data_IF_528735868976
#
_entry.id   IF_528735868976
#
_cell.length_a   1.000
_cell.length_b   1.000
_cell.length_c   1.000
_cell.angle_alpha   90.00
_cell.angle_beta   90.00
_cell.angle_gamma   90.00
#
_symmetry.space_group_name_H-M   'P 1'
#
loop_
_entity.id
_entity.type
_entity.pdbx_description
1 polymer ?
#
# COMPACT_ATOMS: atom_id res chain seq x y z
N UNK A 1 -7.85 31.37 -6.12
CA UNK A 1 -9.20 30.46 -6.39
C UNK A 1 -8.98 29.23 -5.70
N UNK A 2 -10.08 28.61 -5.16
CA UNK A 2 -10.44 27.09 -4.68
C UNK A 2 -10.16 26.24 -5.88
N UNK A 3 -9.70 25.26 -5.61
CA UNK A 3 -9.51 23.84 -6.59
C UNK A 3 -10.98 24.18 -6.90
N UNK A 4 -10.89 24.21 -8.39
CA UNK A 4 -12.57 23.54 -8.94
C UNK A 4 -12.55 22.39 -8.28
N UNK A 5 -14.25 22.09 -7.80
CA UNK A 5 -14.57 20.76 -7.74
C UNK A 5 -14.40 19.76 -8.19
N UNK A 6 -13.78 19.87 -9.27
CA UNK A 6 -13.32 18.53 -10.56
C UNK A 6 -11.86 18.50 -10.08
N UNK A 7 -11.41 19.34 -9.99
CA UNK A 7 -9.59 19.44 -9.28
C UNK A 7 -9.84 18.66 -7.98
N UNK A 8 -10.30 18.87 -7.16
CA UNK A 8 -10.55 18.09 -5.78
C UNK A 8 -10.95 16.58 -5.79
N UNK A 9 -11.70 16.54 -6.59
CA UNK A 9 -12.08 15.28 -7.24
C UNK A 9 -11.00 14.27 -8.01
N UNK A 10 -10.18 14.76 -8.74
CA UNK A 10 -9.40 13.83 -8.99
C UNK A 10 -8.50 13.69 -8.18
N UNK A 11 -7.74 14.35 -7.38
CA UNK A 11 -6.76 14.32 -6.46
C UNK A 11 -7.17 13.15 -5.49
N UNK A 12 -8.42 13.53 -5.61
CA UNK A 12 -8.45 12.42 -4.11
C UNK A 12 -8.62 10.60 -4.99
N UNK A 13 -9.21 11.12 -6.42
CA UNK A 13 -9.51 9.64 -6.68
C UNK A 13 -7.76 8.84 -7.24
N UNK A 14 -7.12 10.02 -7.16
CA UNK A 14 -5.75 9.63 -7.86
C UNK A 14 -5.06 9.27 -6.45
N UNK A 15 -5.21 10.16 -5.05
CA UNK A 15 -4.79 9.28 -3.60
C UNK A 15 -5.40 8.20 -3.41
N UNK A 16 -6.32 7.88 -3.89
CA UNK A 16 -7.17 6.40 -3.33
C UNK A 16 -6.26 5.49 -4.06
N UNK A 17 -6.46 5.74 -5.52
CA UNK A 17 -5.94 4.51 -6.36
C UNK A 17 -4.37 4.28 -5.56
N UNK A 18 -3.76 5.34 -5.67
CA UNK A 18 -2.41 5.29 -5.02
C UNK A 18 -1.86 4.87 -3.88
N UNK A 19 -2.57 4.97 -3.11
CA UNK A 19 -3.02 4.14 -1.56
C UNK A 19 -3.18 2.86 -1.57
N UNK A 20 -3.95 2.50 -2.58
CA UNK A 20 -5.07 1.15 -2.92
C UNK A 20 -3.48 0.17 -3.73
N UNK A 21 -2.92 1.06 -4.68
CA UNK A 21 -1.63 0.13 -4.92
C UNK A 21 0.07 0.17 -4.92
N UNK A 22 0.30 0.95 -3.59
CA UNK A 22 1.49 1.36 -2.97
C UNK A 22 2.62 0.29 -2.75
N UNK A 23 1.44 -0.76 -2.38
CA UNK A 23 2.47 -1.75 -2.16
C UNK A 23 2.18 -3.24 -2.78
N UNK A 24 1.35 -3.21 -4.06
CA UNK A 24 1.19 -4.06 -4.75
C UNK A 24 2.47 -4.89 -5.31
N UNK A 25 3.83 -4.29 -5.84
CA UNK A 25 4.60 -4.34 -6.04
C UNK A 25 5.42 -5.86 -4.90
N UNK A 26 5.35 -5.25 -3.97
CA UNK A 26 5.46 -6.59 -2.49
C UNK A 26 4.94 -8.43 -2.99
N UNK A 27 3.35 -8.16 -3.47
CA UNK A 27 2.55 -9.12 -4.44
C UNK A 27 3.39 -9.69 -5.44
N UNK A 28 4.14 -9.02 -6.38
CA UNK A 28 4.77 -9.36 -7.84
C UNK A 28 5.93 -10.25 -7.33
N UNK A 29 7.03 -9.17 -6.52
CA UNK A 29 8.09 -9.43 -6.07
C UNK A 29 8.32 -11.22 -5.28
N UNK A 30 7.04 -11.23 -4.85
CA UNK A 30 7.59 -12.51 -4.05
C UNK A 30 6.74 -14.01 -5.15
N UNK A 31 6.83 -13.69 -6.31
CA UNK A 31 6.45 -14.81 -6.98
C UNK A 31 7.42 -14.49 -8.03
N UNK A 32 7.63 -15.71 -9.08
CA UNK A 32 8.99 -16.17 -9.99
C UNK A 32 8.41 -14.38 -10.79
N UNK A 33 9.84 -13.69 -10.40
CA UNK A 33 9.98 -12.37 -11.62
C UNK A 33 10.98 -12.79 -12.55
N UNK A 34 10.78 -12.49 -14.00
CA UNK A 34 11.43 -13.02 -14.87
C UNK A 34 12.48 -11.55 -15.30
N UNK A 35 13.99 -12.22 -15.43
CA UNK A 35 14.48 -11.29 -16.13
C UNK A 35 14.30 -10.37 -17.18
N UNK A 36 13.22 -10.58 -17.93
CA UNK A 36 12.87 -9.07 -18.90
C UNK A 36 12.17 -8.13 -18.06
N UNK A 37 11.38 -8.92 -17.26
CA UNK A 37 10.57 -7.25 -16.34
C UNK A 37 11.13 -7.17 -15.29
N UNK A 38 12.22 -7.54 -14.93
CA UNK A 38 13.46 -6.99 -14.00
C UNK A 38 14.25 -5.87 -14.72
N UNK A 39 14.54 -6.08 -15.97
CA UNK A 39 15.45 -4.95 -16.81
C UNK A 39 14.27 -4.02 -17.15
N UNK A 40 13.10 -4.53 -17.56
CA UNK A 40 11.99 -3.45 -18.11
C UNK A 40 11.72 -2.17 -16.80
N UNK A 41 11.77 -2.72 -15.36
CA UNK A 41 11.71 -1.98 -14.58
C UNK A 41 12.85 -0.69 -14.13
N UNK A 42 13.86 -2.15 -14.32
CA UNK A 42 15.43 -1.14 -14.17
C UNK A 42 15.34 -0.30 -15.05
N UNK A 43 15.47 -0.62 -16.53
CA UNK A 43 15.43 0.53 -17.69
C UNK A 43 13.91 1.56 -17.39
N UNK A 44 13.20 1.87 -17.01
CA UNK A 44 12.07 2.67 -16.45
C UNK A 44 12.32 3.91 -15.53
N UNK A 45 12.42 2.79 -14.37
CA UNK A 45 13.33 3.67 -13.52
C UNK A 45 14.46 3.89 -13.07
N UNK A 46 15.64 4.16 -14.12
CA UNK A 46 16.73 3.71 -14.13
C UNK A 46 17.41 5.22 -13.56
N UNK A 47 16.53 6.53 -13.09
CA UNK A 47 17.01 7.85 -12.48
C UNK A 47 16.91 7.66 -11.39
N UNK A 48 16.04 6.86 -10.90
CA UNK A 48 15.45 6.83 -9.24
C UNK A 48 15.77 5.49 -8.82
N UNK A 49 15.98 4.49 -9.26
CA UNK A 49 17.33 3.47 -8.75
C UNK A 49 18.49 3.90 -8.91
N UNK A 50 18.98 3.98 -7.06
CA UNK A 50 20.34 4.00 -6.83
C UNK A 50 20.95 2.80 -7.01
N UNK A 51 21.90 2.69 -8.09
CA UNK A 51 22.59 1.65 -8.77
C UNK A 51 23.34 0.48 -7.68
N UNK A 52 23.08 0.67 -6.50
CA UNK A 52 23.92 -0.14 -5.56
C UNK A 52 23.22 -1.23 -4.73
N UNK A 53 21.79 -1.41 -5.03
CA UNK A 53 20.95 -2.55 -4.30
C UNK A 53 20.27 -4.01 -4.89
N UNK A 54 21.15 -4.86 -4.26
CA UNK A 54 20.99 -6.18 -5.17
C UNK A 54 19.55 -6.57 -5.18
N UNK A 55 18.96 -5.90 -5.13
CA UNK A 55 17.24 -6.35 -5.33
C UNK A 55 16.38 -4.94 -5.80
N UNK A 56 15.57 -4.54 -6.70
CA UNK A 56 14.48 -4.07 -7.00
C UNK A 56 13.24 -3.91 -5.96
N UNK A 57 13.23 -2.06 -5.42
CA UNK A 57 12.58 -2.09 -4.57
C UNK A 57 10.49 -1.84 -4.72
N UNK A 58 9.89 -2.41 -4.04
CA UNK A 58 8.57 -3.55 -4.48
C UNK A 58 8.50 -1.82 -5.45
N UNK A 59 8.10 -0.64 -4.78
CA UNK A 59 7.70 0.59 -5.04
C UNK A 59 8.06 0.69 -6.45
N UNK A 60 9.43 0.28 -7.48
CA UNK A 60 9.38 0.61 -8.90
C UNK A 60 8.49 -0.41 -9.28
N UNK A 61 8.57 -1.67 -8.68
CA UNK A 61 7.74 -2.47 -9.48
C UNK A 61 6.53 -2.47 -9.36
N UNK A 62 5.97 -2.11 -8.24
CA UNK A 62 4.21 -1.81 -8.67
C UNK A 62 4.34 -0.86 -9.61
N UNK A 63 4.84 0.30 -9.73
CA UNK A 63 4.72 1.56 -10.90
C UNK A 63 4.80 1.21 -11.86
N UNK A 64 5.64 0.19 -12.29
CA UNK A 64 5.68 -0.38 -13.49
C UNK A 64 4.44 -1.14 -13.95
N UNK A 65 3.98 -1.95 -12.74
CA UNK A 65 2.59 -2.84 -12.95
C UNK A 65 1.47 -1.79 -12.98
N UNK A 66 1.56 -0.59 -12.40
CA UNK A 66 -0.01 -0.25 -11.98
C UNK A 66 0.50 0.97 -14.09
N UNK A 67 1.85 1.65 -14.10
CA UNK A 67 1.72 2.22 -15.38
C UNK A 67 1.49 1.40 -16.59
N UNK A 68 1.85 -0.24 -16.68
CA UNK A 68 1.45 -0.75 -17.75
C UNK A 68 -0.16 -1.73 -18.03
N UNK A 69 -0.83 -1.14 -16.44
CA UNK A 69 -2.30 -1.53 -16.55
C UNK A 69 -3.11 -0.94 -17.38
N UNK A 70 -4.16 -1.21 -17.34
CA UNK A 70 -5.49 -0.36 -17.96
C UNK A 70 -6.13 0.90 -16.54
N UNK A 71 -5.67 0.38 -16.00
CA UNK A 71 -6.16 1.85 -14.89
C UNK A 71 -6.19 3.00 -15.47
N UNK A 72 -6.88 3.92 -14.21
CA UNK A 72 -6.92 4.81 -14.62
C UNK A 72 -5.79 5.84 -13.94
N UNK A 73 -5.43 7.04 -14.61
CA UNK A 73 -3.82 7.94 -14.37
C UNK A 73 -3.20 7.42 -13.68
N UNK A 74 -2.38 6.13 -14.83
CA UNK A 74 -1.54 5.75 -14.92
C UNK A 74 -0.01 6.47 -14.39
N UNK A 75 -0.08 7.89 -14.79
CA UNK A 75 1.04 8.27 -14.78
C UNK A 75 1.60 9.17 -13.38
N UNK A 76 0.43 9.95 -12.81
CA UNK A 76 -0.04 10.36 -11.70
C UNK A 76 0.51 9.40 -10.40
N UNK A 77 -0.48 8.46 -10.71
CA UNK A 77 -0.73 7.02 -9.81
C UNK A 77 0.96 6.58 -10.00
N UNK A 78 1.18 5.97 -10.96
CA UNK A 78 2.47 5.33 -10.83
C UNK A 78 3.69 6.16 -10.20
N UNK A 79 3.78 7.41 -10.36
CA UNK A 79 4.78 7.90 -10.10
C UNK A 79 4.34 8.45 -7.72
N UNK A 80 3.20 8.01 -7.57
CA UNK A 80 3.77 8.44 -6.70
C UNK A 80 3.79 6.89 -5.54
N UNK A 81 3.31 5.69 -6.28
CA UNK A 81 3.66 4.26 -5.87
C UNK A 81 5.28 4.34 -6.03
N UNK A 82 6.00 4.64 -6.76
CA UNK A 82 7.37 4.91 -7.00
C UNK A 82 8.27 5.65 -5.80
N UNK A 83 7.74 6.73 -5.13
CA UNK A 83 8.03 7.53 -4.58
C UNK A 83 7.65 7.16 -3.08
N UNK A 84 6.63 6.84 -2.52
CA UNK A 84 6.14 6.73 -1.57
C UNK A 84 7.03 6.14 -0.40
N UNK A 85 8.37 5.65 -0.01
CA UNK A 85 9.24 5.50 0.74
C UNK A 85 10.48 6.86 0.81
N UNK A 86 10.14 7.57 -0.27
CA UNK A 86 11.47 8.39 -0.36
C UNK A 86 11.02 9.59 1.02
N UNK A 87 11.94 10.32 1.40
CA UNK A 87 11.80 11.03 2.28
C UNK A 87 11.77 12.57 1.70
N UNK A 88 10.58 13.06 1.43
CA UNK A 88 10.10 14.24 0.73
C UNK A 88 10.31 15.61 2.66
N UNK A 89 10.70 16.65 1.89
CA UNK A 89 10.56 17.27 3.01
C UNK A 89 10.05 18.98 2.73
N UNK A 90 10.76 19.13 1.42
CA UNK A 90 10.35 20.35 0.82
C UNK A 90 9.65 20.22 -0.29
N UNK A 91 8.52 19.69 -0.09
CA UNK A 91 7.48 20.16 -1.05
C UNK A 91 7.59 20.24 -2.29
N UNK A 92 7.58 20.58 -3.65
CA UNK A 92 7.33 21.27 -4.87
C UNK A 92 6.17 20.99 -5.57
N UNK A 93 5.34 20.34 -5.71
CA UNK A 93 4.40 19.53 -6.36
C UNK A 93 3.22 19.08 -5.91
N UNK A 94 1.99 18.79 -6.38
CA UNK A 94 0.64 18.11 -6.23
C UNK A 94 0.93 16.67 -5.47
N UNK A 95 1.73 16.83 -6.76
CA UNK A 95 2.35 14.77 -6.66
C UNK A 95 2.73 14.80 -5.14
N UNK A 96 3.59 15.17 -4.81
CA UNK A 96 4.60 15.37 -3.99
C UNK A 96 3.97 15.05 -2.30
N UNK A 97 3.09 15.90 -2.35
CA UNK A 97 2.17 16.40 -1.46
C UNK A 97 1.29 14.82 -1.46
N UNK A 98 0.59 14.59 -2.42
CA UNK A 98 0.35 13.48 -2.65
C UNK A 98 0.68 12.04 -1.90
N UNK A 99 1.62 11.90 -2.40
CA UNK A 99 2.96 11.05 -2.11
C UNK A 99 3.15 11.12 -0.13
N UNK A 100 3.59 12.32 0.61
CA UNK A 100 4.06 12.24 1.50
C UNK A 100 2.39 12.34 2.17
N UNK A 101 0.80 12.23 2.07
CA UNK A 101 -0.11 11.69 2.18
C UNK A 101 0.12 10.13 2.50
N UNK A 102 0.39 9.77 1.31
CA UNK A 102 0.46 7.93 1.23
C UNK A 102 1.33 7.46 2.15
N UNK A 103 2.48 8.50 2.21
CA UNK A 103 3.54 7.71 3.40
C UNK A 103 3.37 7.51 4.68
N UNK A 104 2.26 8.80 4.96
CA UNK A 104 1.82 9.09 6.36
C UNK A 104 0.86 7.94 6.74
N UNK A 105 0.00 8.16 5.68
CA UNK A 105 -1.14 6.87 5.88
C UNK A 105 -0.58 5.39 5.89
N UNK A 106 0.52 5.13 5.38
CA UNK A 106 1.14 3.92 5.60
C UNK A 106 1.79 3.22 6.87
N UNK A 107 2.17 4.51 6.91
CA UNK A 107 2.97 4.58 8.38
C UNK A 107 1.80 4.14 9.78
N UNK A 108 0.76 5.42 9.62
CA UNK A 108 -0.26 5.08 10.41
C UNK A 108 -0.59 3.27 10.37
N UNK A 109 -1.15 3.14 9.12
CA UNK A 109 -1.79 1.38 8.97
C UNK A 109 -0.56 0.35 9.49
N UNK A 110 0.65 0.50 9.24
CA UNK A 110 1.63 -0.18 9.74
C UNK A 110 2.05 -0.13 11.52
N UNK A 111 1.72 0.62 12.03
CA UNK A 111 2.21 1.16 13.54
C UNK A 111 1.81 -0.10 14.35
N UNK A 112 0.98 -0.78 14.59
CA UNK A 112 0.58 -2.06 15.47
C UNK A 112 1.54 -3.27 15.13
N UNK A 113 2.35 -2.79 14.42
CA UNK A 113 2.76 -4.87 13.82
C UNK A 113 3.40 -5.00 14.99
N UNK A 114 3.21 -6.54 15.18
CA UNK A 114 4.36 -7.13 15.74
C UNK A 114 5.22 -7.68 15.37
N UNK A 115 6.68 -7.37 15.71
CA UNK A 115 7.99 -7.68 15.28
C UNK A 115 8.03 -8.92 15.25
N UNK A 116 8.83 -9.43 14.25
CA UNK A 116 8.72 -10.92 13.59
C UNK A 116 10.60 -11.27 13.82
N UNK A 117 10.74 -11.74 15.25
CA UNK A 117 11.84 -12.20 15.63
C UNK A 117 12.55 -13.73 15.51
N UNK A 118 11.65 -14.53 14.10
CA UNK A 118 12.40 -15.76 13.60
C UNK A 118 13.83 -15.19 12.82
N UNK A 119 14.88 -16.54 12.83
CA UNK A 119 15.36 -16.50 11.74
C UNK A 119 15.54 -16.31 10.48
N UNK A 120 15.78 -15.41 9.10
CA UNK A 120 15.92 -15.47 8.06
C UNK A 120 15.20 -16.94 7.20
N UNK A 121 15.95 -17.87 7.66
CA UNK A 121 15.61 -19.32 6.67
C UNK A 121 14.38 -19.93 7.62
N UNK A 122 13.59 -19.42 8.71
CA UNK A 122 12.78 -20.02 9.25
C UNK A 122 11.22 -19.21 8.96
N UNK A 123 11.37 -17.61 8.40
CA UNK A 123 10.92 -16.80 8.35
C UNK A 123 9.29 -17.39 7.54
N UNK A 124 8.00 -17.51 7.50
CA UNK A 124 6.94 -18.55 7.00
C UNK A 124 6.36 -17.52 6.27
N UNK A 125 6.39 -17.59 5.08
CA UNK A 125 6.18 -16.45 3.79
C UNK A 125 4.58 -16.84 3.67
N UNK A 126 3.95 -16.94 4.63
CA UNK A 126 2.75 -16.99 4.55
C UNK A 126 1.99 -16.35 4.97
N UNK A 127 0.41 -15.94 4.91
CA UNK A 127 -0.45 -15.25 5.97
C UNK A 127 -0.61 -15.92 7.69
N UNK A 128 -0.12 -15.34 8.27
CA UNK A 128 -0.61 -15.94 9.73
C UNK A 128 -1.91 -15.99 9.89
N UNK A 129 -3.00 -17.15 10.20
CA UNK A 129 -4.14 -17.21 10.50
C UNK A 129 -4.16 -16.03 12.47
N UNK A 130 -4.93 -15.60 12.24
CA UNK A 130 -5.83 -14.37 13.58
C UNK A 130 -6.13 -15.40 14.82
N UNK A 131 -7.00 -16.47 13.88
CA UNK A 131 -7.02 -17.78 15.21
C UNK A 131 -5.95 -18.12 15.71
N UNK A 132 -4.64 -18.24 15.57
CA UNK A 132 -3.38 -18.58 15.97
C UNK A 132 -3.10 -17.85 16.89
N UNK A 133 -3.14 -16.18 17.26
CA UNK A 133 -3.58 -15.40 17.87
C UNK A 133 -4.30 -15.84 19.23
N UNK A 134 -5.67 -16.34 19.19
CA UNK A 134 -6.79 -16.04 19.95
C UNK A 134 -6.94 -17.02 20.91
N UNK A 135 -6.15 -17.22 22.85
CA UNK A 135 -5.71 -18.42 23.13
C UNK A 135 -6.91 -18.18 24.61
N UNK A 136 -7.46 -19.44 24.52
CA UNK A 136 -8.25 -20.10 25.83
C UNK A 136 -7.44 -20.52 26.86
N UNK A 137 -7.64 -20.19 27.99
CA UNK A 137 -6.53 -21.28 29.07
C UNK A 137 -5.32 -21.48 28.73
N UNK A 138 -4.86 -20.36 28.02
CA UNK A 138 -3.30 -20.31 28.12
C UNK A 138 -2.94 -21.74 27.86
N UNK A 139 -3.30 -22.46 26.56
CA UNK A 139 -3.03 -23.40 26.01
C UNK A 139 -2.21 -22.60 25.18
N UNK A 140 -0.68 -24.01 25.03
CA UNK A 140 0.68 -23.66 23.99
C UNK A 140 -0.21 -23.98 22.48
N UNK A 141 -0.35 -23.01 21.98
CA UNK A 141 -0.69 -22.43 20.22
C UNK A 141 0.14 -23.84 18.83
N UNK A 142 -0.60 -24.00 18.47
CA UNK A 142 -0.13 -24.09 17.19
C UNK A 142 -0.24 -23.02 15.76
N UNK A 143 0.48 -22.82 15.04
CA UNK A 143 0.83 -21.71 13.74
C UNK A 143 0.29 -22.52 13.07
N UNK A 144 -0.71 -21.60 12.44
CA UNK A 144 -1.71 -22.36 11.30
C UNK A 144 -1.65 -20.52 10.25
N UNK A 145 -1.62 -21.20 9.11
CA UNK A 145 -0.99 -19.99 7.86
C UNK A 145 -2.52 -20.09 6.95
N UNK A 146 -2.44 -19.11 6.03
CA UNK A 146 -3.42 -19.11 5.13
C UNK A 146 -2.90 -19.49 3.92
N UNK A 147 -3.68 -20.64 3.36
CA UNK A 147 -3.34 -20.99 1.52
C UNK A 147 -3.26 -19.67 0.51
N UNK A 148 -2.27 -19.61 -0.01
CA UNK A 148 -2.11 -18.36 -1.23
C UNK A 148 -2.58 -18.64 -2.55
N UNK A 149 -3.97 -18.09 -2.04
CA UNK A 149 -5.46 -18.44 -2.97
C UNK A 149 -6.36 -17.65 -3.07
N UNK A 150 -7.48 -17.39 -4.27
CA UNK A 150 -8.03 -16.30 -3.79
C UNK A 150 -9.27 -16.62 -3.04
N UNK A 151 -9.71 -15.31 -2.36
CA UNK A 151 -10.20 -15.53 -0.89
C UNK A 151 -11.46 -15.55 -1.09
N UNK A 152 -12.20 -15.87 -2.37
CA UNK A 152 -13.68 -16.62 -2.31
C UNK A 152 -13.71 -18.21 -2.41
N UNK A 153 -12.32 -18.62 -2.63
CA UNK A 153 -12.06 -20.26 -1.91
C UNK A 153 -12.64 -20.41 -0.22
N UNK A 154 -12.32 -19.31 0.32
CA UNK A 154 -12.25 -20.17 1.71
C UNK A 154 -11.46 -21.24 2.00
N UNK A 155 -10.42 -21.45 1.86
CA UNK A 155 -9.42 -23.02 2.08
C UNK A 155 -9.25 -22.75 3.83
N UNK A 156 -9.53 -23.55 3.94
CA UNK A 156 -8.85 -24.17 5.64
C UNK A 156 -7.19 -23.83 5.43
N UNK A 157 -7.24 -23.21 7.01
CA UNK A 157 -5.68 -22.55 7.53
C UNK A 157 -5.04 -23.97 8.18
N UNK A 158 -3.67 -23.60 7.12
CA UNK A 158 -2.53 -25.39 7.16
C UNK A 158 -1.47 -25.00 7.99
N UNK A 159 -0.43 -25.57 9.04
CA UNK A 159 0.38 -25.94 9.16
C UNK A 159 1.66 -25.57 8.71
N UNK A 160 3.05 -25.12 8.99
CA UNK A 160 3.66 -24.95 7.90
C UNK A 160 4.17 -25.96 6.73
N UNK A 161 4.31 -26.66 7.49
CA UNK A 161 4.71 -28.11 6.92
C UNK A 161 3.56 -29.00 5.93
N UNK A 162 2.41 -28.58 5.96
CA UNK A 162 1.38 -28.97 5.20
C UNK A 162 1.23 -28.28 3.82
N UNK A 163 2.17 -27.63 3.71
CA UNK A 163 1.80 -26.66 2.42
C UNK A 163 2.97 -27.46 1.50
N UNK A 164 2.53 -27.90 0.77
CA UNK A 164 3.07 -28.91 -0.85
C UNK A 164 3.75 -27.79 -1.69
N UNK A 165 5.13 -27.78 -2.16
CA UNK A 165 5.32 -27.04 -3.18
C UNK A 165 6.53 -25.34 -2.60
N UNK A 166 6.49 -24.44 -3.46
CA UNK A 166 7.17 -22.94 -2.90
C UNK A 166 5.99 -22.18 -2.87
N UNK A 167 6.38 -21.46 -1.89
CA UNK A 167 5.70 -20.01 -1.52
C UNK A 167 5.42 -19.65 -2.74
N UNK A 168 6.97 -19.17 -3.64
CA UNK A 168 7.36 -18.47 -4.78
C UNK A 168 6.45 -18.73 -5.77
N UNK A 169 6.04 -20.18 -5.71
CA UNK A 169 4.85 -21.00 -6.83
C UNK A 169 3.68 -20.63 -6.96
N UNK A 170 3.56 -20.40 -5.31
CA UNK A 170 1.88 -20.04 -4.98
C UNK A 170 1.89 -18.48 -5.37
N UNK A 171 2.92 -17.77 -4.70
CA UNK A 171 2.57 -16.66 -5.46
C UNK A 171 2.54 -16.03 -6.92
N UNK A 172 3.10 -16.67 -7.81
CA UNK A 172 3.42 -16.91 -9.19
C UNK A 172 2.03 -17.29 -9.26
N UNK A 173 1.14 -18.62 -9.31
CA UNK A 173 0.02 -19.02 -9.79
C UNK A 173 -1.55 -17.65 -9.56
N UNK A 174 -1.03 -17.69 -8.45
CA UNK A 174 -2.01 -16.28 -7.81
C UNK A 174 -2.07 -14.79 -8.59
N UNK A 175 -0.75 -14.67 -8.82
CA UNK A 175 -0.59 -13.63 -9.54
C UNK A 175 -0.76 -13.70 -11.02
N UNK A 176 -0.86 -14.42 -11.60
CA UNK A 176 -1.08 -15.04 -13.19
C UNK A 176 -2.74 -14.84 -13.46
N UNK A 177 -3.26 -15.07 -11.99
CA UNK A 177 -4.60 -14.94 -12.42
C UNK A 177 -5.13 -13.39 -12.18
N UNK A 178 -4.12 -12.64 -11.19
CA UNK A 178 -4.84 -11.50 -10.95
C UNK A 178 -4.38 -10.47 -12.40
N UNK A 179 -3.07 -10.48 -12.40
CA UNK A 179 -2.27 -9.36 -13.45
C UNK A 179 -3.36 -9.50 -14.77
N UNK A 180 -4.03 -10.47 -15.47
CA UNK A 180 -4.76 -10.24 -16.62
C UNK A 180 -5.75 -9.45 -16.43
N UNK A 181 -6.62 -9.41 -15.31
CA UNK A 181 -7.81 -8.73 -14.85
C UNK A 181 -7.28 -7.09 -14.39
N UNK A 182 -6.32 -6.46 -14.58
CA UNK A 182 -5.62 -5.42 -14.68
C UNK A 182 -5.32 -4.84 -16.29
N UNK A 183 -5.44 -6.01 -17.27
CA UNK A 183 -4.88 -5.54 -18.26
C UNK A 183 -6.39 -5.17 -19.01
N UNK A 184 -7.13 -5.90 -18.81
CA UNK A 184 -8.55 -6.03 -19.31
C UNK A 184 -9.28 -5.01 -20.10
N UNK A 185 -9.51 -4.73 -20.82
CA UNK A 185 -10.26 -3.39 -21.75
C UNK A 185 -11.33 -3.05 -21.50
N UNK A 186 -12.21 -3.72 -20.87
CA UNK A 186 -13.03 -3.30 -20.20
C UNK A 186 -13.26 -2.27 -18.97
N UNK A 187 -11.90 -2.42 -18.47
CA UNK A 187 -11.55 -1.23 -17.52
C UNK A 187 -11.63 0.35 -18.18
N UNK A 188 -10.86 0.37 -19.50
CA UNK A 188 -10.97 1.67 -19.94
C UNK A 188 -12.13 1.89 -19.93
N UNK A 189 -13.41 1.18 -20.28
CA UNK A 189 -14.68 1.29 -21.34
C UNK A 189 -15.82 1.89 -20.00
N UNK A 190 -15.56 0.74 -18.67
CA UNK A 190 -16.11 0.87 -17.12
C UNK A 190 -15.57 2.29 -16.54
N UNK A 191 -14.38 2.75 -16.93
CA UNK A 191 -13.68 4.11 -16.49
C UNK A 191 -14.56 5.19 -17.34
N UNK A 192 -14.85 5.09 -18.39
CA UNK A 192 -15.42 5.79 -19.30
C UNK A 192 -16.85 6.58 -18.73
N UNK A 193 -17.78 5.14 -18.91
CA UNK A 193 -18.52 5.07 -18.47
C UNK A 193 -19.40 5.53 -16.64
N UNK A 194 -18.90 4.30 -16.22
CA UNK A 194 -19.25 4.59 -14.46
C UNK A 194 -17.72 4.37 -13.67
N UNK A 195 -16.79 5.72 -13.36
CA UNK A 195 -15.84 5.66 -12.67
C UNK A 195 -15.95 4.86 -11.88
N UNK A 196 -16.91 5.25 -10.67
CA UNK A 196 -17.18 4.10 -9.65
C UNK A 196 -17.32 2.90 -9.47
N UNK A 197 -17.58 2.83 -10.57
CA UNK A 197 -17.82 1.04 -10.87
C UNK A 197 -16.46 0.39 -10.90
N UNK A 198 -15.54 1.36 -11.25
CA UNK A 198 -14.00 0.90 -11.30
C UNK A 198 -13.21 0.68 -9.93
N UNK A 199 -13.82 1.58 -8.99
CA UNK A 199 -13.39 1.61 -7.64
C UNK A 199 -13.84 0.42 -7.08
N UNK A 200 -14.89 0.27 -7.01
CA UNK A 200 -16.05 -0.68 -6.67
C UNK A 200 -15.45 -2.43 -7.09
N UNK A 201 -14.74 -2.32 -8.34
CA UNK A 201 -14.32 -3.59 -9.26
C UNK A 201 -12.61 -3.38 -8.85
N UNK A 202 -11.73 -2.60 -8.85
CA UNK A 202 -11.08 -2.55 -8.12
C UNK A 202 -10.81 -3.06 -6.40
N UNK A 203 -11.99 -2.71 -5.66
CA UNK A 203 -11.90 -2.74 -4.37
C UNK A 203 -12.23 -4.44 -4.23
N UNK A 204 -12.64 -5.04 -4.56
CA UNK A 204 -12.90 -6.34 -4.47
C UNK A 204 -12.08 -7.19 -5.70
N UNK A 205 -11.19 -6.67 -6.64
CA UNK A 205 -10.08 -7.62 -6.93
C UNK A 205 -8.81 -7.80 -5.71
N UNK A 206 -8.94 -6.68 -5.23
CA UNK A 206 -7.60 -6.61 -4.24
C UNK A 206 -7.98 -7.14 -3.07
N UNK A 207 -9.49 -7.43 -2.87
CA UNK A 207 -9.78 -8.32 -1.86
C UNK A 207 -9.77 -9.75 -2.02
N UNK A 208 -10.27 -10.19 -3.40
CA UNK A 208 -10.20 -11.31 -3.90
C UNK A 208 -8.52 -11.99 -3.97
N UNK A 209 -7.73 -10.81 -4.07
CA UNK A 209 -6.40 -11.60 -4.80
C UNK A 209 -5.70 -11.14 -3.50
N UNK A 210 -5.39 -10.48 -3.16
CA UNK A 210 -4.68 -9.75 -2.14
C UNK A 210 -5.06 -10.07 -0.45
N UNK A 211 -6.18 -10.31 -0.06
CA UNK A 211 -6.30 -11.24 1.25
C UNK A 211 -5.85 -12.32 2.09
N UNK A 212 -5.46 -12.98 1.04
CA UNK A 212 -4.45 -13.88 1.60
C UNK A 212 -2.80 -13.87 1.62
N UNK A 213 -2.76 -12.69 0.58
CA UNK A 213 -0.75 -12.52 0.55
C UNK A 213 -0.70 -11.66 2.11
N UNK A 214 0.23 -11.47 2.95
CA UNK A 214 0.80 -10.92 4.25
C UNK A 214 1.43 -9.91 3.83
N UNK A 215 0.94 -8.55 4.08
CA UNK A 215 1.71 -7.18 4.05
C UNK A 215 3.16 -7.22 3.90
N UNK A 216 3.35 -7.69 5.40
CA UNK A 216 5.08 -7.96 5.63
C UNK A 216 5.15 -9.35 6.03
N UNK A 217 6.18 -10.06 5.80
CA UNK A 217 6.64 -10.98 6.57
C UNK A 217 8.41 -10.85 6.68
N UNK A 218 9.20 -10.09 6.71
CA UNK A 218 10.16 -9.92 6.75
C UNK A 218 10.88 -9.25 8.47
N UNK A 219 10.23 -8.46 9.00
CA UNK A 219 10.33 -7.74 10.14
C UNK A 219 9.11 -8.07 11.22
N UNK A 220 8.17 -8.25 10.62
CA UNK A 220 7.28 -8.01 11.15
C UNK A 220 5.71 -9.59 11.11
N UNK A 221 5.13 -10.00 12.04
CA UNK A 221 4.55 -11.28 12.22
C UNK A 221 3.32 -10.91 10.86
N UNK A 222 3.59 -12.05 9.98
CA UNK A 222 3.01 -11.96 8.98
C UNK A 222 1.04 -12.03 8.94
N UNK A 223 0.76 -11.76 9.77
CA UNK A 223 -0.82 -11.39 10.19
C UNK A 223 -2.09 -10.59 9.59
N UNK A 224 -1.15 -9.90 9.11
CA UNK A 224 -2.01 -8.24 8.44
C UNK A 224 -1.63 -9.09 7.08
N UNK A 225 -3.26 -8.68 6.18
CA UNK A 225 -3.37 -9.06 5.00
C UNK A 225 -2.79 -7.69 4.07
N UNK A 226 -2.12 -8.00 2.77
CA UNK A 226 -2.14 -7.07 1.95
C UNK A 226 -3.14 -5.95 2.03
N UNK A 227 -4.38 -6.49 1.56
CA UNK A 227 -5.84 -6.09 0.96
C UNK A 227 -6.06 -5.49 2.46
N UNK A 228 -5.62 -5.89 3.89
CA UNK A 228 -6.45 -5.12 5.31
C UNK A 228 -5.39 -3.78 5.19
N UNK A 229 -4.47 -3.61 4.81
CA UNK A 229 -3.21 -2.93 5.21
C UNK A 229 -3.44 -1.97 3.78
N UNK A 230 -3.64 -2.24 2.65
CA UNK A 230 -3.90 -1.16 1.55
C UNK A 230 -4.86 -0.48 1.66
N UNK A 231 -6.10 -1.19 2.13
CA UNK A 231 -7.37 -0.58 2.15
C UNK A 231 -7.65 0.42 3.62
N UNK A 232 -6.93 0.03 4.52
CA UNK A 232 -6.68 1.12 5.77
C UNK A 232 -5.59 1.90 5.64
N UNK A 233 -4.99 2.23 4.70
CA UNK A 233 -4.25 3.21 4.02
C UNK A 233 -4.28 4.10 3.15
N UNK A 234 -5.67 3.23 2.61
CA UNK A 234 -6.34 4.51 1.25
C UNK A 234 -7.47 5.10 2.54
N UNK A 235 -8.00 4.19 2.99
CA UNK A 235 -9.20 5.02 3.80
C UNK A 235 -8.67 6.10 4.74
N UNK A 236 -7.38 6.22 5.41
CA UNK A 236 -6.44 7.03 6.45
C UNK A 236 -5.81 8.32 5.09
N UNK A 237 -5.99 8.05 4.12
CA UNK A 237 -4.96 8.70 2.76
C UNK A 237 -6.27 9.96 2.51
N UNK A 238 -7.34 9.51 2.51
CA UNK A 238 -8.66 10.41 1.96
C UNK A 238 -9.24 10.88 2.92
N UNK A 239 -9.26 10.43 4.18
CA UNK A 239 -9.58 11.19 5.69
C UNK A 239 -8.20 12.38 5.78
N UNK A 240 -7.14 12.14 5.31
CA UNK A 240 -6.40 13.37 5.60
C UNK A 240 -6.50 14.52 4.79
N UNK A 241 -6.83 13.30 3.39
CA UNK A 241 -7.17 14.27 2.42
C UNK A 241 -8.46 15.36 2.46
N UNK A 242 -9.74 15.02 2.98
CA UNK A 242 -11.01 14.91 3.22
C UNK A 242 -10.65 16.82 4.86
N UNK A 243 -9.36 16.35 5.54
CA UNK A 243 -9.86 16.97 6.61
C UNK A 243 -8.46 18.53 6.23
N UNK A 244 -7.79 18.17 5.42
CA UNK A 244 -6.99 19.16 5.15
C UNK A 244 -6.72 19.62 3.30
N UNK A 245 -7.32 18.68 2.90
CA UNK A 245 -7.28 19.31 1.28
C UNK A 245 -7.25 20.01 0.92
N UNK A 246 -8.34 21.16 1.23
CA UNK A 246 -8.68 22.25 1.11
C UNK A 246 -7.13 23.40 1.15
N UNK A 247 -6.98 23.84 2.11
CA UNK A 247 -5.87 23.95 2.97
C UNK A 247 -4.46 23.38 2.06
N UNK A 248 -4.22 22.08 1.84
CA UNK A 248 -3.08 21.67 1.25
C UNK A 248 -3.02 22.04 -0.50
N UNK A 249 -4.08 22.21 -0.91
CA UNK A 249 -4.39 22.39 -2.22
C UNK A 249 -4.48 23.98 -2.99
N UNK A 250 -4.87 24.88 -1.84
CA UNK A 250 -5.12 26.30 -2.26
C UNK A 250 -4.15 26.67 -3.29
N UNK A 251 -4.88 27.76 -4.37
CA UNK A 251 -3.68 28.42 -4.57
C UNK A 251 -3.26 30.08 -4.02
N UNK A 252 -2.22 29.50 -3.46
CA UNK A 252 -1.32 30.17 -2.88
C UNK A 252 -0.05 30.43 -3.01
N UNK A 253 1.00 31.68 -2.98
CA UNK A 253 1.98 31.12 -3.68
C UNK A 253 3.27 30.36 -2.88
N UNK A 254 2.61 30.28 -1.43
CA UNK A 254 3.45 29.25 -0.53
C UNK A 254 3.21 28.35 0.14
N UNK A 255 2.12 27.74 -0.56
CA UNK A 255 1.33 26.64 -0.75
C UNK A 255 2.06 25.10 -0.55
N UNK A 256 3.25 25.23 -0.93
CA UNK A 256 4.05 23.81 -0.80
C UNK A 256 4.72 23.76 0.74
N UNK A 257 5.20 25.37 0.72
CA UNK A 257 5.65 25.45 2.03
C UNK A 257 4.95 25.12 3.32
N UNK A 258 3.65 25.62 3.44
CA UNK A 258 2.70 25.24 4.00
C UNK A 258 2.09 23.55 3.95
N UNK A 259 2.09 22.99 2.96
CA UNK A 259 1.73 21.42 2.88
C UNK A 259 2.66 20.87 3.43
N UNK A 260 4.68 21.24 3.72
CA UNK A 260 5.27 20.55 3.95
C UNK A 260 5.28 21.02 5.42
N UNK A 261 5.05 22.08 6.06
CA UNK A 261 5.08 22.18 7.44
C UNK A 261 4.36 21.44 8.47
N UNK A 262 2.80 21.48 7.53
CA UNK A 262 1.44 20.67 7.94
C UNK A 262 1.47 19.22 8.17
N UNK A 263 1.73 18.45 6.92
CA UNK A 263 2.10 16.97 6.73
C UNK A 263 3.53 16.20 7.50
N UNK A 264 4.38 17.20 8.10
CA UNK A 264 5.65 17.27 8.77
C UNK A 264 5.47 17.96 10.25
N UNK A 265 4.60 18.01 10.64
CA UNK A 265 4.02 18.08 11.75
C UNK A 265 2.97 16.98 12.02
N UNK A 266 2.33 16.31 11.66
CA UNK A 266 1.52 15.44 11.50
C UNK A 266 2.10 14.03 11.40
N UNK A 267 3.61 14.02 10.94
CA UNK A 267 4.55 12.69 10.71
C UNK A 267 5.19 13.07 11.64
N UNK A 268 5.28 14.26 12.70
CA UNK A 268 5.90 13.93 14.39
C UNK A 268 5.32 13.84 15.04
N UNK A 269 4.14 14.49 15.11
CA UNK A 269 3.00 13.53 16.03
C UNK A 269 2.82 11.86 15.82
N UNK A 270 2.88 11.61 14.74
CA UNK A 270 2.88 10.01 14.79
C UNK A 270 3.90 9.26 15.05
N UNK A 271 5.60 9.98 14.91
CA UNK A 271 6.75 9.35 15.51
C UNK A 271 6.90 9.29 16.95
N UNK A 272 6.27 10.61 17.93
CA UNK A 272 5.88 11.25 19.05
C UNK A 272 4.87 9.67 19.92
N UNK A 273 3.89 9.52 18.76
CA UNK A 273 2.74 8.34 19.52
C UNK A 273 3.77 6.74 18.78
N UNK A 274 4.40 6.69 18.32
CA UNK A 274 5.12 5.30 17.99
C UNK A 274 6.08 4.93 19.06
N UNK A 275 6.67 6.73 19.89
CA UNK A 275 7.75 6.32 20.83
C UNK A 275 7.41 6.37 22.35
N UNK A 276 6.22 5.92 22.32
CA UNK A 276 4.85 6.07 23.81
C UNK A 276 5.15 7.62 24.58
N UNK A 277 5.19 8.64 23.98
CA UNK A 277 5.35 9.64 24.50
C UNK A 277 4.11 10.39 23.94
N UNK A 278 3.41 11.14 25.40
CA UNK A 278 2.37 11.41 25.67
C UNK A 278 1.88 12.56 24.50
N UNK A 279 0.86 12.06 23.70
CA UNK A 279 0.26 13.02 22.88
C UNK A 279 -1.24 13.95 23.64
N UNK A 280 -1.18 15.13 23.57
CA UNK A 280 -2.09 16.02 24.27
C UNK A 280 -3.25 16.18 23.38
N UNK A 281 -4.61 16.43 23.18
CA UNK A 281 -5.05 17.18 22.02
C UNK A 281 -4.42 18.41 21.77
N UNK A 282 -4.03 19.33 22.75
CA UNK A 282 -3.58 20.44 22.78
C UNK A 282 -2.38 20.71 21.87
N UNK A 283 -1.65 19.73 21.63
CA UNK A 283 -0.38 19.60 20.53
C UNK A 283 -0.69 20.02 19.31
N UNK A 284 -1.93 19.63 18.65
CA UNK A 284 -2.35 20.00 17.35
C UNK A 284 -4.32 20.41 17.50
N UNK A 285 -4.53 21.40 18.52
CA UNK A 285 -6.10 21.97 17.78
C UNK A 285 -6.41 22.24 16.77
N UNK A 286 -5.71 21.91 15.86
CA UNK A 286 -6.28 21.72 14.15
C UNK A 286 -6.43 20.42 13.98
N UNK A 287 -5.74 19.55 14.45
CA UNK A 287 -6.06 17.87 13.75
C UNK A 287 -7.18 17.42 14.33
N UNK A 288 -7.21 17.87 15.89
CA UNK A 288 -7.62 17.00 16.92
C UNK A 288 -8.98 18.10 17.49
N UNK A 289 -8.99 19.39 17.01
CA UNK A 289 -10.25 19.69 17.01
C UNK A 289 -11.69 19.49 16.15
N UNK A 290 -12.22 18.61 16.63
CA UNK A 290 -13.64 17.79 16.29
C UNK A 290 -14.65 18.32 16.99
#
# INVERSE_FOLDING_TARGET
MPVNEQGYKKWKDVLYLASSFHDIGKFRQRGKMSEELKSAVKKEYNYEIKTASSGLAHQFVGAYIYKNSKLPYREEVSTIISKHHDNLQNLVSEYEILTKIVSIADRISSNERTDYSAPEDEKVKYMKSIISKVSLANRQKEDYYRPLTRFSLAESVRHPKEFTGTSEEHYERLWKEFEPLLKDNDLENLWRENPEGVYERLYYLLKEYTSTVPSAFYYSEPDISLFSHASSTAAIAVALYAQLGDKLFEKQNDRFVYASSELSRIEELIRRLQNNQNVSSSDDPELFGV
#
